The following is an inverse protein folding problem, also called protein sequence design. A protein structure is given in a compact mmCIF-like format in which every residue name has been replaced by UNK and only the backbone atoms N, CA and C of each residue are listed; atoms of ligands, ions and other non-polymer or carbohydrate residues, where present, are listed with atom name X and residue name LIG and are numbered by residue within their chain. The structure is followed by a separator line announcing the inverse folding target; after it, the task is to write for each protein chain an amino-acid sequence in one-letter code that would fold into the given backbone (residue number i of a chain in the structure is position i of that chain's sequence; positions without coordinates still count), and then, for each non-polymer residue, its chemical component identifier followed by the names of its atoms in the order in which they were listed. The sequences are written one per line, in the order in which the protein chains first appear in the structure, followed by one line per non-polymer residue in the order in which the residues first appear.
data_IF_568546360870
#
_entry.id   IF_568546360870
#
_cell.length_a   1.000
_cell.length_b   1.000
_cell.length_c   1.000
_cell.angle_alpha   90.00
_cell.angle_beta   90.00
_cell.angle_gamma   90.00
#
_symmetry.space_group_name_H-M   'P 1'
#
loop_
_entity.id
_entity.type
_entity.pdbx_description
1 polymer ?
#
# COMPACT_ATOMS: atom_id res chain seq x y z
N UNK A 1 -7.01 -1.99 -13.58
CA UNK A 1 -6.24 -0.82 -12.35
C UNK A 1 -7.32 0.18 -11.87
N UNK A 2 -7.24 0.27 -10.75
CA UNK A 2 -8.71 1.12 -9.97
C UNK A 2 -8.30 2.73 -10.73
N UNK A 3 -9.45 3.34 -11.27
CA UNK A 3 -9.66 4.97 -10.98
C UNK A 3 -9.15 5.88 -10.09
N UNK A 4 -9.14 6.96 -10.23
CA UNK A 4 -8.61 8.16 -9.81
C UNK A 4 -9.44 8.44 -8.48
N UNK A 5 -10.83 8.24 -9.12
CA UNK A 5 -12.36 7.97 -7.93
C UNK A 5 -12.37 7.47 -6.94
N UNK A 6 -12.10 6.04 -7.42
CA UNK A 6 -11.61 4.58 -6.02
C UNK A 6 -10.18 4.78 -5.39
N UNK A 7 -8.98 5.39 -6.16
CA UNK A 7 -8.13 5.98 -4.99
C UNK A 7 -8.39 6.39 -3.96
N UNK A 8 -8.87 7.55 -4.65
CA UNK A 8 -9.19 8.65 -3.74
C UNK A 8 -10.28 8.39 -2.58
N UNK A 9 -11.28 7.95 -3.16
CA UNK A 9 -12.54 7.49 -1.64
C UNK A 9 -11.78 6.19 -0.89
N UNK A 10 -10.65 5.05 -1.49
CA UNK A 10 -10.22 3.98 -0.95
C UNK A 10 -9.46 5.37 0.11
N UNK A 11 -8.75 6.12 -0.20
CA UNK A 11 -7.66 6.71 0.75
C UNK A 11 -8.68 7.94 1.66
N UNK A 12 -9.69 7.93 1.56
CA UNK A 12 -10.49 9.24 2.31
C UNK A 12 -11.25 7.99 3.56
N UNK A 13 -11.76 6.92 3.18
CA UNK A 13 -12.46 5.70 3.95
C UNK A 13 -11.64 5.55 5.12
N UNK A 14 -10.17 4.82 4.49
CA UNK A 14 -8.98 4.90 5.49
C UNK A 14 -9.14 5.72 6.21
N UNK A 15 -8.17 7.23 5.85
CA UNK A 15 -8.53 8.00 6.38
C UNK A 15 -9.54 8.78 8.13
N UNK A 16 -10.76 8.54 7.37
CA UNK A 16 -12.06 8.64 8.17
C UNK A 16 -11.90 7.76 9.35
N UNK A 17 -11.81 6.68 9.19
CA UNK A 17 -11.71 5.70 10.02
C UNK A 17 -10.63 5.76 11.20
N UNK A 18 -9.45 6.01 10.64
CA UNK A 18 -8.09 6.09 11.30
C UNK A 18 -8.18 7.61 12.21
N UNK A 19 -8.88 8.77 11.85
CA UNK A 19 -8.63 10.20 12.16
C UNK A 19 -7.74 10.43 11.51
N UNK A 20 -6.78 10.41 10.45
CA UNK A 20 -5.95 10.73 9.56
C UNK A 20 -5.81 11.33 8.36
N UNK A 21 -5.06 12.47 8.22
CA UNK A 21 -5.42 12.76 6.84
C UNK A 21 -4.76 11.67 5.80
N UNK A 22 -5.84 11.51 4.84
CA UNK A 22 -5.50 10.00 3.56
C UNK A 22 -4.74 11.73 2.47
N UNK A 23 -3.86 10.90 1.87
CA UNK A 23 -3.08 11.26 0.89
C UNK A 23 -3.04 10.78 -0.41
N UNK A 24 -3.21 11.05 -1.48
CA UNK A 24 -3.54 10.37 -2.62
C UNK A 24 -1.98 10.83 -3.77
N UNK A 25 -1.13 11.10 -3.26
CA UNK A 25 0.47 11.81 -3.49
C UNK A 25 1.52 10.24 -4.01
N UNK A 26 2.16 10.74 -4.85
CA UNK A 26 3.29 9.79 -5.39
C UNK A 26 4.51 10.11 -4.58
N UNK A 27 5.19 9.30 -4.34
CA UNK A 27 6.45 9.60 -3.46
C UNK A 27 7.12 10.60 -3.88
N UNK A 28 7.40 10.91 -4.96
CA UNK A 28 8.16 12.00 -5.47
C UNK A 28 7.31 13.51 -5.10
N UNK A 29 5.88 13.71 -5.14
CA UNK A 29 5.12 14.60 -4.35
C UNK A 29 5.38 14.49 -2.88
N UNK A 30 5.67 13.48 -2.24
CA UNK A 30 5.47 13.65 -0.87
C UNK A 30 6.61 14.37 -0.50
N UNK A 31 7.76 13.80 -1.37
CA UNK A 31 9.18 14.35 -0.98
C UNK A 31 9.77 16.07 -1.44
N UNK A 32 8.59 16.43 -2.48
CA UNK A 32 8.75 17.91 -2.99
C UNK A 32 7.75 18.73 -1.63
N UNK A 33 7.10 18.68 -1.38
CA UNK A 33 6.15 19.29 -0.62
C UNK A 33 6.41 18.79 1.25
N UNK A 34 7.81 18.20 1.38
CA UNK A 34 8.20 18.26 2.53
C UNK A 34 7.81 17.18 3.61
N UNK A 35 6.47 15.95 2.88
CA UNK A 35 6.10 15.34 4.07
C UNK A 35 7.16 14.43 4.40
N UNK A 36 8.77 14.05 3.37
CA UNK A 36 9.54 13.21 3.60
C UNK A 36 10.70 14.12 4.57
N UNK A 37 11.24 13.49 5.86
CA UNK A 37 12.70 13.90 6.02
C UNK A 37 13.86 13.28 4.98
N UNK A 38 14.21 13.95 5.16
CA UNK A 38 15.67 12.98 3.90
C UNK A 38 16.73 13.60 5.45
N UNK A 39 17.54 12.43 5.00
CA UNK A 39 18.66 12.25 5.94
C UNK A 39 20.02 11.91 4.65
N UNK A 40 21.13 12.82 4.22
CA UNK A 40 22.12 12.26 3.19
C UNK A 40 22.86 11.70 3.82
N UNK A 41 23.43 10.10 3.45
CA UNK A 41 24.26 9.23 3.72
C UNK A 41 25.66 9.04 3.68
N UNK A 42 26.55 8.65 3.82
CA UNK A 42 28.14 8.99 3.72
C UNK A 42 28.23 8.74 2.15
N UNK A 43 27.52 7.79 0.74
CA UNK A 43 27.22 7.40 0.00
C UNK A 43 26.88 8.79 -0.89
N UNK A 44 26.84 9.80 -0.18
CA UNK A 44 26.19 11.13 -1.02
C UNK A 44 24.43 11.09 -1.27
N UNK A 45 23.74 9.49 -1.24
CA UNK A 45 22.31 9.68 -1.53
C UNK A 45 21.58 10.00 -0.47
N UNK A 46 20.28 10.16 -0.39
CA UNK A 46 19.39 10.97 0.98
C UNK A 46 18.46 9.74 0.99
N UNK A 47 18.17 9.27 2.41
CA UNK A 47 17.50 8.40 2.80
C UNK A 47 16.25 9.40 3.30
N UNK A 48 14.93 8.78 2.73
CA UNK A 48 13.77 9.58 3.32
C UNK A 48 13.07 9.17 4.32
N UNK A 49 11.98 9.84 5.24
CA UNK A 49 11.77 9.08 6.36
C UNK A 49 10.25 9.66 6.30
N UNK A 50 9.50 9.39 7.02
CA UNK A 50 8.14 10.20 7.51
C UNK A 50 8.55 10.22 9.08
N UNK A 51 7.99 11.14 9.47
CA UNK A 51 7.99 11.87 11.06
C UNK A 51 6.81 11.54 11.57
N UNK A 52 5.53 11.61 10.66
CA UNK A 52 4.50 11.19 11.35
C UNK A 52 3.81 11.29 9.76
N UNK A 53 3.67 9.49 9.53
CA UNK A 53 3.13 8.92 8.04
C UNK A 53 3.48 7.92 7.89
N UNK A 54 2.60 7.29 6.94
CA UNK A 54 2.65 6.02 6.51
C UNK A 54 2.67 5.49 5.14
N UNK A 55 3.05 5.63 4.08
CA UNK A 55 2.71 4.99 2.26
C UNK A 55 1.77 3.90 2.64
N UNK A 56 1.05 3.81 2.02
CA UNK A 56 1.16 2.43 1.27
C UNK A 56 0.98 2.13 -0.11
N UNK A 57 1.37 0.56 -0.23
CA UNK A 57 1.72 0.56 -1.98
C UNK A 57 0.49 -0.54 -2.14
N UNK A 58 0.05 -0.63 -2.91
CA UNK A 58 -0.65 -1.97 -3.25
C UNK A 58 -0.36 -1.95 -4.59
N UNK A 59 0.05 -3.58 -5.46
CA UNK A 59 0.04 -3.49 -6.35
C UNK A 59 -0.31 -4.61 -6.84
N UNK A 60 -1.47 -4.97 -7.98
CA UNK A 60 -2.15 -5.91 -8.50
C UNK A 60 -1.44 -6.84 -9.24
N UNK A 61 -1.64 -8.27 -8.73
CA UNK A 61 -1.16 -9.67 -9.48
C UNK A 61 -1.69 -9.70 -10.42
N UNK A 62 -1.86 -9.47 -11.82
CA UNK A 62 -3.01 -9.72 -12.76
C UNK A 62 -2.76 -11.05 -13.53
N UNK A 63 -1.24 -11.66 -13.27
CA UNK A 63 -0.67 -13.16 -13.83
C UNK A 63 -2.15 -14.33 -12.74
N UNK A 64 -2.48 -14.13 -11.94
CA UNK A 64 -3.46 -15.10 -11.02
C UNK A 64 -4.86 -14.99 -11.04
N UNK A 65 -5.63 -13.72 -12.44
CA UNK A 65 -6.32 -13.76 -12.83
C UNK A 65 -6.97 -15.14 -13.47
N UNK A 66 -6.96 -16.40 -12.79
CA UNK A 66 -7.32 -17.95 -14.08
C UNK A 66 -8.42 -18.08 -12.82
N UNK A 67 -9.74 -18.11 -13.87
CA UNK A 67 -10.79 -18.73 -13.88
C UNK A 67 -11.00 -20.15 -12.66
N UNK A 68 -11.43 -19.38 -11.45
CA UNK A 68 -12.38 -20.53 -10.87
C UNK A 68 -13.75 -20.33 -10.58
N UNK A 69 -14.37 -21.41 -11.77
CA UNK A 69 -15.83 -21.20 -11.71
C UNK A 69 -17.00 -20.93 -10.55
N UNK A 70 -16.57 -20.41 -9.56
CA UNK A 70 -17.33 -19.88 -8.37
C UNK A 70 -17.33 -18.29 -7.83
N UNK A 71 -16.35 -17.74 -7.54
CA UNK A 71 -16.50 -16.34 -7.35
C UNK A 71 -15.10 -15.57 -7.95
N UNK A 72 -15.03 -14.10 -7.60
CA UNK A 72 -13.67 -13.67 -8.43
C UNK A 72 -13.09 -13.20 -6.75
N UNK A 73 -11.75 -13.63 -7.39
CA UNK A 73 -10.46 -13.50 -6.77
C UNK A 73 -9.29 -12.24 -7.15
N UNK A 74 -8.96 -11.70 -5.68
CA UNK A 74 -8.30 -10.70 -6.64
C UNK A 74 -7.28 -11.01 -5.36
N UNK A 75 -6.33 -11.07 -6.75
CA UNK A 75 -4.56 -11.20 -6.42
C UNK A 75 -3.33 -9.85 -6.27
N UNK A 76 -2.72 -9.56 -5.00
CA UNK A 76 -2.58 -8.67 -5.19
C UNK A 76 -1.00 -8.62 -4.03
N UNK A 77 -0.43 -7.60 -4.30
CA UNK A 77 1.10 -7.43 -3.09
C UNK A 77 0.49 -6.37 -2.07
N UNK A 78 1.09 -5.97 -1.05
CA UNK A 78 0.80 -4.61 -0.18
C UNK A 78 2.38 -4.10 0.47
N UNK A 79 2.61 -2.86 0.63
CA UNK A 79 3.25 -2.64 1.25
C UNK A 79 3.01 -1.79 2.19
N UNK A 80 3.83 -1.32 3.53
CA UNK A 80 3.61 -0.47 4.29
C UNK A 80 5.18 0.01 4.66
N UNK A 81 5.43 1.47 4.44
CA UNK A 81 6.09 1.98 4.34
C UNK A 81 6.69 2.97 5.34
N UNK A 82 7.45 3.25 6.08
CA UNK A 82 7.63 4.67 7.16
C UNK A 82 8.66 5.25 6.47
N UNK A 83 10.20 4.05 6.83
CA UNK A 83 11.21 5.01 6.56
C UNK A 83 12.09 3.74 6.01
N UNK A 84 13.69 3.40 5.61
CA UNK A 84 14.08 2.48 5.15
C UNK A 84 14.64 1.24 6.00
N UNK A 85 14.13 1.83 7.28
CA UNK A 85 14.53 0.51 8.38
C UNK A 85 12.65 0.15 8.97
N UNK A 86 11.48 0.51 8.03
CA UNK A 86 10.12 0.58 8.75
C UNK A 86 9.83 0.23 7.38
N UNK A 87 9.64 -1.01 6.94
CA UNK A 87 8.70 -1.74 6.15
C UNK A 87 8.37 -2.95 6.16
N UNK A 88 7.10 -2.75 5.48
CA UNK A 88 6.46 -4.13 5.67
C UNK A 88 5.64 -4.58 4.41
N UNK A 89 6.42 -5.92 4.19
CA UNK A 89 5.69 -6.33 3.26
C UNK A 89 4.71 -7.44 3.02
N UNK A 90 3.65 -7.64 2.17
CA UNK A 90 3.40 -8.70 2.01
C UNK A 90 2.83 -9.18 0.59
N UNK A 91 3.10 -10.84 0.44
CA UNK A 91 2.88 -11.02 -1.30
C UNK A 91 2.41 -12.30 -1.35
N UNK A 92 1.86 -12.49 -2.35
CA UNK A 92 0.84 -13.17 -3.01
C UNK A 92 -0.60 -13.40 -1.87
N UNK A 93 -0.84 -12.06 -1.46
CA UNK A 93 -1.84 -11.62 -1.03
C UNK A 93 -3.38 -12.10 -2.17
N UNK A 94 -4.59 -12.86 -1.13
CA UNK A 94 -5.51 -13.29 -2.18
C UNK A 94 -6.84 -12.05 -1.22
N UNK A 95 -8.13 -12.18 -2.08
CA UNK A 95 -9.35 -11.63 -1.37
C UNK A 95 -9.90 -12.17 -2.28
N UNK A 96 -10.98 -13.25 -1.70
CA UNK A 96 -12.08 -13.61 -2.04
C UNK A 96 -13.33 -13.26 -1.55
N UNK A 97 -14.32 -13.26 -2.47
CA UNK A 97 -15.73 -12.92 -2.31
C UNK A 97 -16.24 -14.37 -1.41
N UNK A 98 -16.44 -14.22 -0.22
CA UNK A 98 -17.82 -15.88 0.30
C UNK A 98 -18.88 -14.88 0.66
N UNK A 99 -19.68 -15.52 1.28
CA UNK A 99 -20.74 -15.66 1.46
C UNK A 99 -21.53 -14.59 2.58
N UNK A 100 -20.16 -14.07 3.32
CA UNK A 100 -19.97 -13.15 4.80
C UNK A 100 -19.68 -12.39 4.31
N UNK A 101 -18.65 -11.76 3.06
CA UNK A 101 -18.15 -10.63 3.14
C UNK A 101 -16.93 -10.81 2.18
N UNK A 102 -15.70 -10.33 2.64
CA UNK A 102 -14.61 -10.57 2.00
C UNK A 102 -13.37 -11.13 2.68
N UNK A 103 -12.78 -12.29 2.43
CA UNK A 103 -11.76 -13.47 2.99
C UNK A 103 -10.57 -12.87 2.08
N UNK A 104 -9.88 -12.84 2.89
CA UNK A 104 -8.34 -12.33 2.72
C UNK A 104 -7.27 -13.52 3.44
N UNK A 105 -6.28 -13.27 2.29
CA UNK A 105 -4.96 -14.96 2.86
C UNK A 105 -3.36 -13.85 2.68
N UNK A 106 -2.38 -14.33 3.29
CA UNK A 106 -1.22 -13.60 3.11
C UNK A 106 -0.85 -14.63 2.55
N UNK A 107 0.00 -14.94 1.73
CA UNK A 107 1.01 -15.89 1.44
C UNK A 107 2.06 -15.73 1.81
N UNK A 108 3.01 -14.58 1.84
CA UNK A 108 4.32 -14.81 2.89
C UNK A 108 4.32 -13.17 2.84
N UNK A 109 5.02 -13.20 4.02
CA UNK A 109 5.69 -11.68 4.73
C UNK A 109 7.02 -11.39 5.32
N UNK A 110 7.35 -10.22 4.84
CA UNK A 110 8.47 -10.12 5.36
C UNK A 110 9.02 -7.78 5.91
N UNK A 111 9.59 -8.22 6.83
CA UNK A 111 9.94 -6.87 7.67
C UNK A 111 11.22 -6.74 7.66
N UNK A 112 11.60 -5.09 6.78
CA UNK A 112 13.05 -4.57 7.00
C UNK A 112 12.94 -3.13 7.57
#
# INVERSE_FOLDING_TARGET
GLTAGEKAAVAYIYAQKHGVQGLTMTFDELREEGYLMGEKLEGGSTAYSFTNGLLFTITPDESAEGESFSLPVVCFSAEKWRSPLGAYYFTKCTASRGDNGWEYTVGAEAIS
#
